data_IF_540211623769
#
_entry.id   IF_540211623769
#
_cell.length_a   1.000
_cell.length_b   1.000
_cell.length_c   1.000
_cell.angle_alpha   90.00
_cell.angle_beta   90.00
_cell.angle_gamma   90.00
#
_symmetry.space_group_name_H-M   'P 1'
#
loop_
_entity.id
_entity.type
_entity.pdbx_description
1 polymer ?
#
# COMPACT_ATOMS: atom_id res chain seq x y z
N UNK A 1 -27.35 -53.39 -59.46
CA UNK A 1 -27.69 -52.06 -58.17
C UNK A 1 -27.49 -52.75 -57.21
N UNK A 2 -26.96 -53.34 -56.09
CA UNK A 2 -27.47 -54.03 -54.95
C UNK A 2 -25.77 -53.86 -54.09
N UNK A 3 -25.15 -52.93 -54.87
CA UNK A 3 -23.62 -53.37 -53.61
C UNK A 3 -23.27 -51.23 -53.30
N UNK A 4 -24.15 -50.59 -54.05
CA UNK A 4 -23.75 -49.05 -53.14
C UNK A 4 -24.99 -49.15 -51.76
N UNK A 5 -25.59 -49.77 -51.32
CA UNK A 5 -26.76 -49.24 -50.55
C UNK A 5 -25.71 -49.56 -49.08
N UNK A 6 -24.93 -50.29 -49.18
CA UNK A 6 -24.48 -51.11 -48.20
C UNK A 6 -23.39 -50.28 -47.85
N UNK A 7 -22.94 -49.52 -48.30
CA UNK A 7 -21.97 -48.50 -48.14
C UNK A 7 -22.45 -46.93 -47.37
N UNK A 8 -23.34 -46.40 -48.00
CA UNK A 8 -24.27 -45.39 -47.39
C UNK A 8 -24.70 -45.77 -46.00
N UNK A 9 -25.05 -46.54 -45.82
CA UNK A 9 -25.81 -47.33 -44.24
C UNK A 9 -24.46 -47.68 -43.41
N UNK A 10 -23.14 -48.25 -44.19
CA UNK A 10 -22.28 -48.24 -43.18
C UNK A 10 -21.64 -47.31 -42.84
N UNK A 11 -21.49 -45.57 -43.15
CA UNK A 11 -21.12 -44.56 -43.28
C UNK A 11 -22.23 -43.50 -42.38
N UNK A 12 -23.31 -43.83 -42.33
CA UNK A 12 -24.23 -43.46 -41.38
C UNK A 12 -24.86 -43.97 -39.89
N UNK A 13 -23.19 -44.76 -39.70
CA UNK A 13 -23.45 -44.95 -38.25
C UNK A 13 -21.96 -45.17 -37.33
N UNK A 14 -21.29 -44.69 -38.28
CA UNK A 14 -19.87 -44.50 -37.01
C UNK A 14 -20.13 -43.15 -36.14
N UNK A 15 -19.94 -43.58 -35.05
CA UNK A 15 -19.79 -42.37 -33.91
C UNK A 15 -18.93 -41.62 -33.90
N UNK A 16 -19.19 -39.64 -33.87
CA UNK A 16 -18.17 -38.93 -34.32
C UNK A 16 -17.04 -39.15 -33.62
N UNK A 17 -17.06 -40.32 -32.64
CA UNK A 17 -15.47 -40.71 -31.87
C UNK A 17 -15.42 -41.78 -31.89
N UNK A 18 -14.18 -42.42 -32.19
CA UNK A 18 -13.58 -43.99 -32.21
C UNK A 18 -13.69 -44.36 -31.15
N UNK A 19 -14.39 -45.83 -31.13
CA UNK A 19 -14.93 -46.59 -30.17
C UNK A 19 -13.74 -46.32 -28.90
N UNK A 20 -12.88 -46.47 -29.26
CA UNK A 20 -11.54 -46.56 -28.28
C UNK A 20 -11.47 -44.73 -27.53
N UNK A 21 -11.64 -43.74 -28.37
CA UNK A 21 -11.66 -42.37 -28.14
C UNK A 21 -12.92 -42.51 -26.68
N UNK A 22 -13.87 -42.96 -27.06
CA UNK A 22 -15.36 -43.26 -26.37
C UNK A 22 -15.17 -43.58 -24.92
N UNK A 23 -14.13 -44.99 -24.97
CA UNK A 23 -13.90 -45.60 -23.92
C UNK A 23 -12.76 -44.79 -23.41
N UNK A 24 -11.58 -43.81 -23.77
CA UNK A 24 -11.08 -42.98 -22.90
C UNK A 24 -12.04 -41.94 -22.21
N UNK A 25 -12.99 -41.71 -23.00
CA UNK A 25 -13.69 -40.70 -22.47
C UNK A 25 -14.51 -41.07 -21.22
N UNK A 26 -14.83 -42.28 -21.28
CA UNK A 26 -15.96 -43.09 -19.96
C UNK A 26 -14.30 -43.35 -18.94
N UNK A 27 -13.20 -43.99 -19.12
CA UNK A 27 -12.59 -43.63 -18.15
C UNK A 27 -11.83 -42.48 -17.66
N UNK A 28 -12.12 -41.67 -18.05
CA UNK A 28 -11.05 -40.40 -18.13
C UNK A 28 -11.29 -39.04 -16.93
N UNK A 29 -12.77 -39.20 -16.59
CA UNK A 29 -13.41 -38.74 -15.23
C UNK A 29 -12.43 -38.37 -13.88
N UNK A 30 -11.62 -39.27 -13.37
CA UNK A 30 -10.61 -39.75 -12.39
C UNK A 30 -9.26 -38.62 -12.75
N UNK A 31 -8.89 -38.86 -14.40
CA UNK A 31 -7.57 -38.51 -14.85
C UNK A 31 -7.57 -36.58 -14.84
N UNK A 32 -8.99 -36.59 -15.90
CA UNK A 32 -9.11 -35.26 -16.20
C UNK A 32 -9.54 -34.30 -14.38
N UNK A 33 -10.09 -34.99 -13.43
CA UNK A 33 -9.94 -34.06 -12.32
C UNK A 33 -8.54 -34.27 -11.69
N UNK A 34 -7.59 -35.11 -11.57
CA UNK A 34 -6.08 -35.13 -11.30
C UNK A 34 -5.58 -34.01 -11.95
N UNK A 35 -5.64 -33.31 -13.24
CA UNK A 35 -4.72 -32.79 -14.07
C UNK A 35 -5.09 -31.73 -13.74
N UNK A 36 -6.48 -31.36 -14.03
CA UNK A 36 -7.09 -30.19 -13.69
C UNK A 36 -6.76 -29.79 -11.95
N UNK A 37 -6.83 -30.41 -11.03
CA UNK A 37 -6.55 -30.00 -9.53
C UNK A 37 -4.78 -29.95 -9.79
N UNK A 38 -4.10 -30.86 -10.33
CA UNK A 38 -2.42 -30.77 -10.39
C UNK A 38 -1.86 -29.05 -10.77
N UNK A 39 -2.86 -28.57 -12.05
CA UNK A 39 -2.68 -26.95 -12.56
C UNK A 39 -2.88 -26.13 -11.56
N UNK A 40 -4.40 -26.56 -11.14
CA UNK A 40 -4.56 -25.34 -9.77
C UNK A 40 -3.56 -25.19 -8.88
N UNK A 41 -3.02 -26.57 -8.40
CA UNK A 41 -1.93 -26.11 -7.35
C UNK A 41 -0.57 -25.86 -7.19
N UNK A 42 -0.43 -26.21 -8.98
CA UNK A 42 0.84 -25.71 -9.20
C UNK A 42 0.96 -24.22 -9.36
N UNK A 43 -0.23 -23.63 -9.93
CA UNK A 43 -0.14 -22.63 -9.89
C UNK A 43 -0.34 -21.47 -8.69
N UNK A 44 -1.24 -21.78 -7.76
CA UNK A 44 -0.75 -21.42 -5.91
C UNK A 44 0.60 -21.89 -5.41
N UNK A 45 1.22 -23.15 -5.75
CA UNK A 45 2.66 -23.62 -5.32
C UNK A 45 3.81 -22.67 -6.22
N UNK A 46 3.60 -22.49 -7.33
CA UNK A 46 4.97 -21.34 -8.12
C UNK A 46 4.59 -20.17 -8.36
N UNK A 47 3.44 -19.91 -8.47
CA UNK A 47 2.91 -18.35 -8.77
C UNK A 47 2.54 -17.62 -7.92
N UNK A 48 1.68 -18.45 -6.68
CA UNK A 48 0.80 -16.94 -5.95
C UNK A 48 1.51 -17.47 -4.54
N UNK A 49 2.73 -18.22 -4.08
CA UNK A 49 2.99 -18.47 -2.83
C UNK A 49 4.27 -17.05 -2.56
N UNK A 50 4.33 -15.90 -3.89
CA UNK A 50 5.16 -15.18 -3.79
C UNK A 50 4.58 -14.13 -2.47
N UNK A 51 5.44 -13.52 -1.75
CA UNK A 51 5.04 -12.48 -0.77
C UNK A 51 5.02 -10.66 -1.58
N UNK A 52 3.64 -10.13 -2.05
CA UNK A 52 3.36 -9.21 -2.76
C UNK A 52 3.72 -8.41 -2.08
N UNK A 53 4.04 -6.93 -2.30
CA UNK A 53 3.95 -5.37 -2.18
C UNK A 53 2.04 -4.84 -1.39
N UNK A 54 1.57 -4.42 -0.44
CA UNK A 54 0.65 -4.39 0.27
C UNK A 54 -0.51 -5.48 0.72
N UNK A 55 -0.15 -6.49 0.28
CA UNK A 55 -1.09 -7.80 0.66
C UNK A 55 -0.38 -8.75 0.95
N UNK A 56 1.37 -8.53 1.33
CA UNK A 56 2.04 -9.84 1.98
C UNK A 56 2.00 -11.55 1.11
N UNK A 57 1.57 -12.19 2.10
CA UNK A 57 1.00 -13.42 1.95
C UNK A 57 -0.29 -13.88 1.81
N UNK A 58 -1.57 -12.79 1.43
CA UNK A 58 -2.60 -12.76 1.10
C UNK A 58 -3.11 -13.63 0.62
N UNK A 59 -2.26 -14.09 -0.14
CA UNK A 59 -2.83 -14.97 -2.08
C UNK A 59 -2.45 -16.74 -1.36
N UNK A 60 -2.21 -16.80 -0.18
CA UNK A 60 -1.42 -17.89 -0.14
C UNK A 60 -3.21 -18.84 0.83
N UNK A 61 -4.00 -19.17 -0.41
CA UNK A 61 -5.27 -19.23 0.40
C UNK A 61 -5.93 -21.09 -0.32
N UNK A 62 -4.72 -21.42 -1.13
CA UNK A 62 -5.03 -22.61 -1.49
C UNK A 62 -5.91 -23.81 -0.89
N UNK A 63 -7.06 -24.20 -1.60
CA UNK A 63 -8.19 -24.78 -0.93
C UNK A 63 -8.96 -24.36 -0.03
N UNK A 64 -8.53 -23.92 0.53
CA UNK A 64 -9.36 -22.99 1.50
C UNK A 64 -10.79 -22.21 1.26
N UNK A 65 -12.02 -21.91 1.58
CA UNK A 65 -13.08 -21.41 1.43
C UNK A 65 -12.87 -20.33 0.15
N UNK A 66 -11.44 -19.40 0.53
CA UNK A 66 -11.44 -18.11 -0.17
C UNK A 66 -11.09 -18.14 -1.28
N UNK A 67 -10.65 -19.52 -1.57
CA UNK A 67 -9.81 -20.13 -3.32
C UNK A 67 -11.03 -20.39 -4.31
N UNK A 68 -11.63 -19.70 -4.64
CA UNK A 68 -12.70 -19.77 -5.42
C UNK A 68 -12.46 -20.73 -6.81
N UNK A 69 -11.12 -21.27 -7.06
CA UNK A 69 -11.03 -21.92 -7.93
C UNK A 69 -10.98 -23.61 -7.65
N UNK A 70 -10.53 -23.40 -6.28
CA UNK A 70 -11.10 -25.00 -6.03
C UNK A 70 -12.04 -26.01 -6.07
N UNK A 71 -13.11 -25.73 -6.70
CA UNK A 71 -14.04 -26.43 -7.04
C UNK A 71 -13.95 -26.90 -8.71
N UNK A 72 -12.77 -26.33 -9.29
CA UNK A 72 -13.04 -26.44 -10.69
C UNK A 72 -12.69 -28.02 -11.63
N UNK A 73 -11.95 -28.49 -10.28
CA UNK A 73 -11.53 -30.12 -10.64
C UNK A 73 -13.09 -30.97 -11.03
N UNK A 74 -13.86 -30.68 -9.56
CA UNK A 74 -14.59 -31.42 -9.18
C UNK A 74 -15.87 -31.17 -10.59
N UNK A 75 -15.97 -29.71 -10.96
CA UNK A 75 -16.55 -29.82 -12.01
C UNK A 75 -16.86 -30.52 -13.33
N UNK A 76 -15.03 -30.51 -13.50
CA UNK A 76 -14.76 -30.96 -14.75
C UNK A 76 -14.83 -32.47 -14.91
N UNK A 77 -14.72 -32.87 -13.56
CA UNK A 77 -14.82 -34.97 -13.47
C UNK A 77 -16.76 -34.77 -13.24
N UNK A 78 -17.40 -33.94 -13.22
CA UNK A 78 -18.67 -33.89 -13.23
C UNK A 78 -19.20 -33.88 -14.46
N UNK A 79 -18.84 -32.98 -15.51
CA UNK A 79 -19.08 -33.11 -16.72
C UNK A 79 -18.93 -34.61 -17.48
N UNK A 80 -17.59 -35.15 -17.60
CA UNK A 80 -16.98 -36.30 -17.88
C UNK A 80 -17.84 -37.45 -18.02
N UNK A 81 -18.59 -37.40 -16.10
CA UNK A 81 -19.52 -38.56 -15.42
C UNK A 81 -20.79 -38.37 -15.94
N UNK A 82 -21.02 -37.22 -16.49
CA UNK A 82 -22.60 -37.39 -16.96
C UNK A 82 -22.51 -37.66 -17.93
N UNK A 83 -21.71 -38.07 -19.26
CA UNK A 83 -21.32 -38.94 -20.66
C UNK A 83 -20.52 -40.25 -20.48
N UNK A 84 -20.14 -40.82 -19.55
CA UNK A 84 -19.55 -42.30 -19.42
C UNK A 84 -20.44 -42.98 -19.09
N UNK A 85 -21.73 -42.92 -18.67
CA UNK A 85 -22.55 -43.96 -18.75
C UNK A 85 -23.83 -44.20 -20.23
N UNK A 86 -23.45 -43.66 -21.43
CA UNK A 86 -24.40 -43.08 -22.61
C UNK A 86 -24.19 -44.25 -23.08
N UNK A 87 -25.20 -44.82 -23.92
CA UNK A 87 -24.26 -46.10 -25.05
C UNK A 87 -23.83 -46.07 -26.00
N UNK A 88 -23.77 -44.61 -26.76
CA UNK A 88 -22.66 -43.74 -27.29
C UNK A 88 -22.17 -42.69 -26.65
N UNK A 89 -21.22 -42.46 -26.79
CA UNK A 89 -20.13 -41.30 -26.17
C UNK A 89 -20.02 -40.47 -27.60
N UNK A 90 -20.48 -39.25 -27.59
CA UNK A 90 -19.78 -38.28 -28.89
C UNK A 90 -19.42 -36.85 -27.93
N UNK A 91 -18.88 -36.37 -28.92
CA UNK A 91 -18.07 -35.16 -28.95
C UNK A 91 -19.44 -34.07 -28.55
N UNK A 92 -20.20 -33.92 -29.13
CA UNK A 92 -21.69 -33.02 -29.04
C UNK A 92 -21.70 -32.86 -27.43
N UNK A 93 -21.60 -34.59 -27.24
CA UNK A 93 -22.57 -34.80 -25.78
C UNK A 93 -21.41 -33.95 -24.65
N UNK A 94 -20.30 -34.39 -24.70
CA UNK A 94 -19.14 -34.38 -23.93
C UNK A 94 -18.97 -32.93 -24.18
N UNK A 95 -19.22 -31.51 -25.18
CA UNK A 95 -18.99 -30.74 -24.79
C UNK A 95 -20.56 -29.97 -24.41
N UNK A 96 -21.53 -30.57 -24.57
CA UNK A 96 -22.66 -29.81 -23.73
C UNK A 96 -22.15 -30.20 -22.37
N UNK A 97 -22.28 -31.27 -21.77
CA UNK A 97 -21.67 -31.62 -20.80
C UNK A 97 -21.05 -30.56 -20.21
N UNK A 98 -19.47 -30.96 -20.72
CA UNK A 98 -18.58 -29.14 -20.13
C UNK A 98 -19.50 -28.15 -20.13
N UNK A 99 -19.82 -27.33 -20.76
CA UNK A 99 -20.89 -26.30 -20.76
C UNK A 99 -21.75 -26.43 -20.18
N UNK A 100 -22.49 -27.32 -19.72
CA UNK A 100 -23.51 -27.25 -18.76
C UNK A 100 -23.40 -27.32 -17.12
N UNK A 101 -21.90 -28.00 -17.02
CA UNK A 101 -21.26 -28.02 -15.40
C UNK A 101 -20.45 -26.73 -14.99
N UNK A 102 -20.02 -26.43 -16.34
CA UNK A 102 -19.16 -25.23 -16.03
C UNK A 102 -19.52 -23.76 -16.21
N UNK A 103 -20.31 -23.87 -16.73
CA UNK A 103 -21.80 -22.37 -17.02
C UNK A 103 -20.86 -21.21 -15.89
N UNK A 104 -20.90 -21.36 -14.63
CA UNK A 104 -20.42 -20.35 -13.56
C UNK A 104 -19.18 -19.99 -13.75
N UNK A 105 -18.24 -20.16 -15.07
CA UNK A 105 -16.88 -19.99 -15.21
C UNK A 105 -16.89 -19.53 -16.82
N UNK A 106 -17.69 -19.74 -17.10
CA UNK A 106 -17.93 -19.53 -18.71
C UNK A 106 -18.13 -18.09 -19.48
N UNK A 107 -17.64 -17.15 -18.88
CA UNK A 107 -17.53 -15.78 -19.13
C UNK A 107 -17.90 -15.73 -20.35
N UNK A 108 -19.12 -14.86 -21.01
CA UNK A 108 -19.01 -14.59 -22.51
C UNK A 108 -19.79 -15.50 -23.17
N UNK A 109 -19.61 -17.00 -22.81
CA UNK A 109 -19.80 -18.30 -23.64
C UNK A 109 -21.22 -18.56 -23.61
N UNK A 110 -22.43 -18.47 -24.45
CA UNK A 110 -23.72 -18.47 -24.09
C UNK A 110 -24.43 -20.03 -25.00
N UNK A 111 -23.29 -20.72 -25.58
CA UNK A 111 -23.87 -22.01 -26.17
C UNK A 111 -22.77 -22.65 -26.43
N UNK A 112 -23.20 -24.39 -26.03
CA UNK A 112 -21.82 -25.43 -25.89
C UNK A 112 -20.84 -25.52 -27.05
N UNK A 113 -21.08 -24.76 -28.35
CA UNK A 113 -20.69 -24.62 -29.48
C UNK A 113 -19.43 -23.97 -29.29
N UNK A 114 -19.04 -22.86 -29.03
CA UNK A 114 -18.50 -22.26 -28.16
C UNK A 114 -16.87 -22.87 -27.81
N UNK A 115 -17.13 -23.71 -26.93
CA UNK A 115 -16.13 -24.91 -26.34
C UNK A 115 -15.96 -25.76 -27.80
N UNK A 116 -14.28 -24.99 -27.98
CA UNK A 116 -13.54 -25.38 -29.19
C UNK A 116 -13.50 -26.74 -29.32
N UNK A 117 -14.24 -27.77 -30.51
CA UNK A 117 -13.43 -29.00 -30.21
C UNK A 117 -12.27 -29.72 -31.44
N UNK A 118 -11.86 -29.84 -31.26
CA UNK A 118 -10.00 -30.72 -32.50
C UNK A 118 -9.84 -31.39 -32.07
N UNK A 119 -9.08 -32.15 -33.10
CA UNK A 119 -7.95 -33.59 -33.20
C UNK A 119 -8.97 -34.38 -34.26
N UNK A 120 -8.40 -35.04 -34.77
CA UNK A 120 -8.81 -36.13 -35.83
C UNK A 120 -9.85 -37.34 -35.74
N UNK A 121 -10.61 -37.12 -34.16
CA UNK A 121 -11.95 -37.28 -33.51
C UNK A 121 -11.30 -39.36 -33.80
N UNK A 122 -10.24 -39.69 -33.56
CA UNK A 122 -9.46 -40.99 -33.98
C UNK A 122 -8.51 -42.15 -33.41
N UNK A 123 -7.48 -40.84 -33.45
CA UNK A 123 -6.47 -41.04 -32.17
C UNK A 123 -6.55 -39.94 -31.36
N UNK A 124 -6.83 -38.52 -31.43
CA UNK A 124 -7.17 -38.03 -30.12
C UNK A 124 -8.59 -36.80 -30.33
N UNK A 125 -9.01 -36.16 -29.40
CA UNK A 125 -9.73 -35.63 -29.73
C UNK A 125 -9.49 -34.19 -28.04
N UNK A 126 -9.74 -33.30 -28.41
CA UNK A 126 -9.26 -32.04 -27.69
C UNK A 126 -10.84 -31.12 -27.68
N UNK A 127 -10.93 -30.37 -26.23
CA UNK A 127 -12.14 -29.41 -25.88
C UNK A 127 -10.95 -27.98 -25.24
N UNK A 128 -11.42 -27.45 -25.93
CA UNK A 128 -10.64 -25.77 -25.26
C UNK A 128 -11.69 -25.04 -24.99
N UNK A 129 -11.43 -25.26 -23.52
CA UNK A 129 -12.22 -24.32 -22.47
C UNK A 129 -11.97 -23.09 -22.57
N UNK A 130 -12.69 -21.74 -22.67
CA UNK A 130 -12.40 -20.46 -22.42
C UNK A 130 -13.28 -20.47 -20.47
N UNK A 131 -12.12 -20.49 -19.32
CA UNK A 131 -12.35 -20.05 -18.27
C UNK A 131 -12.25 -19.11 -18.19
N UNK A 132 -13.09 -17.92 -17.40
CA UNK A 132 -12.81 -16.86 -16.54
C UNK A 132 -14.02 -16.75 -15.27
N UNK A 133 -12.97 -16.39 -14.34
CA UNK A 133 -13.62 -15.98 -13.01
C UNK A 133 -12.73 -15.37 -12.04
N UNK A 134 -13.16 -15.54 -10.83
CA UNK A 134 -12.17 -14.59 -9.42
C UNK A 134 -11.40 -15.91 -9.05
N UNK A 135 -10.59 -15.77 -8.63
CA UNK A 135 -9.89 -17.14 -7.79
C UNK A 135 -10.07 -16.33 -5.86
N UNK A 136 -9.87 -15.44 -5.98
CA UNK A 136 -9.79 -14.30 -4.39
C UNK A 136 -10.31 -12.80 -4.75
N UNK A 137 -11.40 -12.90 -3.52
CA UNK A 137 -12.33 -11.95 -3.81
C UNK A 137 -12.39 -11.38 -2.03
N UNK A 138 -11.79 -10.74 -1.08
CA UNK A 138 -11.78 -10.80 0.05
C UNK A 138 -11.14 -9.23 0.47
N UNK A 139 -11.21 -9.25 1.92
CA UNK A 139 -10.35 -7.94 2.39
C UNK A 139 -8.91 -8.65 3.11
N UNK A 140 -8.15 -8.11 2.92
CA UNK A 140 -6.94 -8.39 3.33
C UNK A 140 -5.68 -7.27 4.29
N UNK A 141 -5.23 -7.86 5.48
CA UNK A 141 -4.26 -7.22 6.22
C UNK A 141 -3.54 -6.10 5.10
N UNK A 142 -3.08 -4.97 5.79
CA UNK A 142 -2.16 -4.18 4.65
C UNK A 142 -0.74 -4.64 5.20
N UNK A 143 -0.05 -4.83 4.28
CA UNK A 143 1.23 -5.71 4.53
C UNK A 143 2.47 -4.56 3.38
N UNK A 144 2.63 -3.15 3.42
CA UNK A 144 3.55 -2.01 2.33
C UNK A 144 4.86 -3.21 1.99
N UNK A 145 4.98 -5.00 2.40
CA UNK A 145 5.94 -5.60 2.33
C UNK A 145 7.80 -4.73 2.70
N UNK A 146 7.77 -3.56 3.33
CA UNK A 146 9.13 -2.84 3.41
C UNK A 146 8.85 -2.90 5.25
N UNK A 147 9.37 -3.34 6.18
CA UNK A 147 9.96 -3.72 7.22
C UNK A 147 10.64 -2.69 7.99
N UNK A 148 11.73 -2.38 7.24
CA UNK A 148 12.53 -1.16 7.51
C UNK A 148 11.89 0.07 7.10
N UNK A 149 10.86 0.27 6.36
CA UNK A 149 10.27 1.44 6.21
C UNK A 149 9.08 1.91 7.08
N UNK A 150 8.21 1.05 7.12
CA UNK A 150 7.02 0.97 8.07
C UNK A 150 6.36 -0.23 8.13
N UNK A 151 6.01 -0.45 9.29
CA UNK A 151 5.61 -2.25 9.86
C UNK A 151 4.55 -1.92 10.25
N UNK A 152 3.09 -2.15 9.73
CA UNK A 152 2.02 -1.69 9.89
C UNK A 152 1.37 -2.86 10.99
N UNK A 153 0.74 -2.16 11.77
CA UNK A 153 -0.29 -3.34 12.84
C UNK A 153 -1.50 -3.14 12.69
N UNK A 154 -2.16 -2.14 12.11
CA UNK A 154 -3.40 -2.00 11.50
C UNK A 154 -3.88 -1.76 10.25
N UNK A 155 -5.03 -1.93 9.63
CA UNK A 155 -5.16 -1.53 8.16
C UNK A 155 -5.58 -2.59 7.37
N UNK A 156 -6.32 -2.39 6.54
CA UNK A 156 -7.07 -3.54 5.52
C UNK A 156 -6.68 -3.03 3.79
N UNK A 157 -6.77 -3.93 3.22
CA UNK A 157 -7.15 -3.31 1.47
C UNK A 157 -7.72 -4.32 1.22
N UNK A 158 -8.43 -4.10 0.00
CA UNK A 158 -9.63 -5.26 -0.65
C UNK A 158 -8.09 -5.41 -1.90
N UNK A 159 -8.77 -6.96 -1.96
CA UNK A 159 -8.07 -7.60 -2.77
C UNK A 159 -8.52 -8.54 -3.70
N UNK A 160 -8.36 -8.38 -5.24
CA UNK A 160 -9.51 -8.90 -6.15
C UNK A 160 -8.10 -10.07 -7.22
N UNK A 161 -8.20 -11.05 -7.29
CA UNK A 161 -7.82 -11.82 -8.39
C UNK A 161 -8.52 -12.37 -8.91
N UNK A 162 -8.50 -12.08 -10.81
CA UNK A 162 -9.38 -12.92 -11.49
C UNK A 162 -8.44 -13.75 -12.51
N UNK A 163 -8.80 -14.79 -12.88
CA UNK A 163 -8.47 -15.42 -13.76
C UNK A 163 -9.02 -15.01 -15.47
N UNK A 164 -7.44 -15.56 -16.64
CA UNK A 164 -8.74 -15.69 -17.98
C UNK A 164 -7.60 -16.95 -18.49
N UNK A 165 -8.08 -18.16 -18.40
CA UNK A 165 -6.96 -19.14 -19.78
C UNK A 165 -8.29 -20.03 -20.15
N UNK A 166 -7.24 -20.76 -20.76
CA UNK A 166 -7.89 -22.05 -21.86
C UNK A 166 -7.44 -23.01 -21.50
N UNK A 167 -8.27 -24.02 -20.80
CA UNK A 167 -8.77 -25.40 -20.55
C UNK A 167 -8.37 -26.51 -21.69
N UNK A 168 -7.47 -26.62 -22.54
CA UNK A 168 -7.39 -27.23 -23.24
C UNK A 168 -7.24 -29.41 -23.01
N UNK A 169 -8.54 -29.80 -22.48
CA UNK A 169 -8.45 -31.00 -21.88
C UNK A 169 -8.72 -32.31 -23.22
N UNK A 170 -7.82 -32.93 -23.41
CA UNK A 170 -7.85 -34.01 -24.33
C UNK A 170 -8.19 -35.23 -23.69
N UNK A 171 -8.04 -36.27 -24.91
CA UNK A 171 -8.63 -37.60 -24.72
C UNK A 171 -7.82 -38.04 -26.11
N UNK A 172 -6.87 -39.31 -25.44
CA UNK A 172 -6.37 -40.07 -26.59
C UNK A 172 -6.54 -41.14 -26.72
N UNK A 173 -6.50 -42.27 -27.87
CA UNK A 173 -7.15 -43.69 -28.36
C UNK A 173 -5.88 -44.36 -27.14
N UNK A 174 -4.77 -44.18 -27.04
CA UNK A 174 -3.92 -44.70 -25.64
C UNK A 174 -4.97 -44.78 -24.39
N UNK A 175 -5.70 -44.49 -24.35
CA UNK A 175 -6.78 -43.99 -22.92
C UNK A 175 -6.55 -43.35 -21.72
N UNK A 176 -5.09 -42.35 -22.05
CA UNK A 176 -4.77 -41.33 -22.00
C UNK A 176 -5.79 -40.34 -21.67
N UNK A 177 -5.95 -39.43 -20.51
CA UNK A 177 -6.24 -38.27 -20.62
C UNK A 177 -5.58 -37.01 -20.40
N UNK A 178 -5.70 -35.58 -21.15
CA UNK A 178 -4.05 -35.19 -21.18
C UNK A 178 -4.70 -33.57 -21.29
N UNK A 179 -3.69 -32.45 -20.94
CA UNK A 179 -4.33 -31.60 -21.33
C UNK A 179 -3.03 -30.85 -22.43
N UNK A 180 -3.23 -29.87 -23.28
CA UNK A 180 -2.51 -29.48 -24.55
C UNK A 180 -2.22 -28.68 -23.99
N UNK A 181 -0.79 -27.91 -23.68
CA UNK A 181 0.41 -27.04 -23.13
C UNK A 181 1.02 -26.09 -24.44
N UNK A 182 0.34 -26.61 -25.73
CA UNK A 182 1.35 -26.53 -27.01
C UNK A 182 1.52 -25.34 -27.70
N UNK A 183 0.01 -24.12 -26.44
CA UNK A 183 -0.03 -22.46 -26.58
C UNK A 183 0.90 -22.23 -26.00
N UNK A 184 1.54 -20.77 -26.39
CA UNK A 184 2.46 -19.87 -25.49
C UNK A 184 1.24 -19.13 -24.35
N UNK A 185 1.57 -18.54 -23.00
CA UNK A 185 0.92 -18.21 -22.43
C UNK A 185 -0.75 -19.11 -21.93
N UNK A 186 -0.64 -20.04 -21.09
CA UNK A 186 -1.75 -20.86 -21.12
C UNK A 186 -2.71 -20.26 -19.88
N UNK A 187 -2.38 -19.22 -18.94
CA UNK A 187 -3.24 -18.66 -18.06
C UNK A 187 -2.38 -16.97 -17.68
N UNK A 188 -3.45 -16.23 -17.91
CA UNK A 188 -3.35 -14.88 -17.27
C UNK A 188 -4.29 -14.21 -15.83
N UNK A 189 -3.38 -14.04 -14.66
CA UNK A 189 -4.19 -13.70 -13.62
C UNK A 189 -4.03 -12.10 -12.71
N UNK A 190 -5.44 -11.48 -12.79
CA UNK A 190 -5.09 -10.25 -13.06
C UNK A 190 -5.20 -9.25 -11.58
N UNK A 191 -4.12 -9.05 -10.74
CA UNK A 191 -4.47 -8.88 -9.33
C UNK A 191 -4.96 -7.26 -9.37
N UNK A 192 -5.86 -6.50 -8.86
CA UNK A 192 -5.95 -5.79 -8.35
C UNK A 192 -6.51 -5.45 -6.47
N UNK A 193 -5.73 -4.52 -6.31
CA UNK A 193 -5.61 -4.32 -4.51
C UNK A 193 -6.10 -2.70 -4.77
N UNK A 194 -6.90 -2.41 -3.52
CA UNK A 194 -7.46 -1.15 -3.60
C UNK A 194 -7.60 -0.71 -2.17
N UNK A 195 -7.28 0.53 -1.65
CA UNK A 195 -7.41 0.86 -0.29
C UNK A 195 -8.63 2.07 0.33
N UNK A 196 -9.69 1.54 0.10
CA UNK A 196 -10.92 2.14 -0.05
C UNK A 196 -10.99 2.47 1.86
N UNK A 197 -10.76 3.66 1.96
CA UNK A 197 -10.90 4.35 3.77
C UNK A 197 -10.05 3.79 4.47
N UNK A 198 -9.04 3.53 3.45
CA UNK A 198 -7.39 2.98 4.31
C UNK A 198 -7.02 3.71 5.79
N UNK A 199 -6.78 3.38 6.74
CA UNK A 199 -6.39 3.73 8.19
C UNK A 199 -5.61 2.81 8.84
N UNK A 200 -3.60 2.87 9.10
CA UNK A 200 -3.34 2.55 9.44
C UNK A 200 -2.55 2.47 11.16
N UNK A 201 -2.30 1.72 11.72
CA UNK A 201 -1.91 2.23 13.28
C UNK A 201 -0.29 1.54 12.60
N UNK A 202 1.12 1.86 13.14
CA UNK A 202 2.12 1.42 12.62
C UNK A 202 3.17 1.85 13.40
N UNK A 203 4.49 1.60 12.55
CA UNK A 203 5.67 1.96 13.41
C UNK A 203 6.80 2.23 12.44
N UNK A 204 7.30 3.33 13.18
CA UNK A 204 8.88 3.71 11.31
C UNK A 204 9.77 3.77 12.30
N UNK A 205 10.69 2.66 12.53
CA UNK A 205 11.69 2.94 13.16
C UNK A 205 11.05 2.29 14.92
N UNK A 206 11.57 3.53 15.82
CA UNK A 206 11.16 3.83 16.64
C UNK A 206 9.51 4.41 17.10
N UNK A 207 9.29 4.98 16.05
CA UNK A 207 8.25 6.37 16.15
C UNK A 207 6.72 5.30 15.86
N UNK A 208 5.93 5.30 16.93
CA UNK A 208 4.55 5.12 16.73
C UNK A 208 3.84 6.08 15.82
N UNK A 209 2.94 5.87 14.97
CA UNK A 209 2.47 6.55 13.61
C UNK A 209 0.63 5.78 12.95
N UNK A 210 -0.09 6.99 13.04
CA UNK A 210 -1.09 7.00 12.38
C UNK A 210 -1.18 6.71 10.74
N UNK A 211 -1.71 6.10 9.88
CA UNK A 211 -1.64 6.75 8.64
C UNK A 211 -2.77 6.83 8.55
N UNK A 212 -2.82 7.71 7.02
CA UNK A 212 -4.69 7.28 5.99
C UNK A 212 -3.95 7.86 4.48
N UNK A 213 -4.72 7.32 3.58
CA UNK A 213 -4.53 7.35 2.33
C UNK A 213 -4.27 9.03 1.85
N UNK A 214 -3.58 9.65 1.20
CA UNK A 214 -3.32 10.34 1.00
C UNK A 214 -4.01 10.83 -0.08
N UNK A 215 -4.76 10.11 -0.68
CA UNK A 215 -6.21 10.44 -2.11
C UNK A 215 -4.74 9.94 -3.36
N UNK A 216 -4.93 10.78 -4.66
CA UNK A 216 -4.94 10.59 -5.73
C UNK A 216 -3.35 10.81 -5.77
N UNK A 217 -2.45 9.92 -6.25
CA UNK A 217 -2.80 8.28 -6.83
C UNK A 217 -2.97 7.25 -4.97
N UNK A 218 -3.95 6.86 -5.27
CA UNK A 218 -4.22 5.92 -4.29
C UNK A 218 -3.36 4.90 -4.27
N UNK A 219 -3.01 4.61 -2.45
CA UNK A 219 -2.48 3.08 -2.04
C UNK A 219 -3.43 2.12 -2.91
N UNK A 220 -2.53 1.25 -3.41
CA UNK A 220 -3.05 -0.06 -4.38
C UNK A 220 -1.87 -0.15 -5.40
N UNK A 221 -2.09 -1.54 -5.90
CA UNK A 221 -1.83 -2.23 -6.16
C UNK A 221 -2.37 -2.55 -7.68
N UNK A 222 -1.80 -2.91 -9.04
CA UNK A 222 -2.24 -3.68 -10.39
C UNK A 222 -1.17 -4.35 -10.42
N UNK A 223 -1.42 -6.02 -10.99
CA UNK A 223 -0.53 -6.56 -11.81
C UNK A 223 -1.16 -7.96 -12.30
N UNK A 224 -0.15 -8.25 -12.97
CA UNK A 224 -0.88 -8.91 -14.21
C UNK A 224 0.42 -10.69 -13.88
N UNK A 225 -0.64 -11.31 -13.60
CA UNK A 225 0.67 -12.51 -14.08
C UNK A 225 0.55 -13.13 -15.30
N UNK A 226 1.57 -13.54 -15.86
CA UNK A 226 1.54 -14.78 -17.14
C UNK A 226 1.98 -15.78 -16.95
N UNK A 227 1.23 -16.70 -16.70
CA UNK A 227 1.91 -18.49 -16.77
C UNK A 227 1.65 -18.92 -17.87
N UNK A 228 3.15 -19.44 -18.60
CA UNK A 228 3.13 -20.62 -18.84
C UNK A 228 3.36 -22.09 -18.41
N UNK A 229 3.03 -22.98 -18.97
CA UNK A 229 2.51 -24.46 -18.37
C UNK A 229 3.93 -25.44 -19.29
N UNK A 230 5.07 -25.95 -18.86
CA UNK A 230 5.40 -26.27 -19.22
C UNK A 230 5.17 -27.91 -19.31
N UNK A 231 5.28 -28.75 -20.42
CA UNK A 231 5.30 -30.36 -20.70
C UNK A 231 6.70 -30.77 -20.17
N UNK A 232 6.69 -31.85 -19.22
CA UNK A 232 7.33 -32.51 -18.69
C UNK A 232 8.68 -32.88 -19.90
N UNK A 233 9.53 -34.06 -19.38
CA UNK A 233 10.82 -34.34 -20.02
C UNK A 233 10.16 -34.73 -21.36
N UNK A 234 9.11 -35.37 -21.94
CA UNK A 234 8.89 -36.06 -22.75
C UNK A 234 8.16 -34.57 -24.47
N UNK A 235 8.62 -33.48 -24.06
CA UNK A 235 8.41 -32.23 -25.05
C UNK A 235 7.42 -32.75 -26.26
N UNK A 236 5.67 -33.70 -25.83
CA UNK A 236 5.11 -33.82 -26.26
C UNK A 236 3.70 -32.83 -26.87
N UNK A 237 3.83 -31.84 -26.01
CA UNK A 237 2.98 -30.97 -25.92
C UNK A 237 1.47 -31.63 -24.49
N UNK A 238 1.88 -32.27 -24.07
CA UNK A 238 0.37 -33.49 -23.85
C UNK A 238 1.01 -33.71 -22.38
N UNK A 239 -0.03 -32.84 -21.22
CA UNK A 239 0.71 -32.99 -19.39
C UNK A 239 -0.28 -34.60 -19.63
N UNK A 240 0.30 -35.24 -18.86
CA UNK A 240 -0.79 -36.34 -18.65
C UNK A 240 -0.45 -36.55 -17.30
N UNK A 241 -1.40 -37.12 -16.44
CA UNK A 241 -1.41 -37.78 -15.17
C UNK A 241 -0.03 -38.52 -14.56
N UNK A 242 0.74 -38.88 -15.39
CA UNK A 242 1.71 -39.32 -15.34
C UNK A 242 3.32 -38.28 -15.03
N UNK A 243 2.78 -37.15 -15.64
CA UNK A 243 3.92 -36.21 -15.65
C UNK A 243 3.79 -35.31 -14.61
N UNK A 244 2.80 -35.29 -13.91
CA UNK A 244 2.15 -34.52 -12.43
C UNK A 244 3.07 -34.11 -12.06
N UNK A 245 3.81 -34.74 -11.39
CA UNK A 245 5.23 -35.24 -10.95
C UNK A 245 6.68 -33.79 -11.20
N UNK A 246 6.69 -33.98 -12.48
CA UNK A 246 7.52 -33.50 -13.49
C UNK A 246 7.02 -31.88 -14.07
N UNK A 247 5.91 -32.00 -13.91
CA UNK A 247 5.04 -30.33 -14.35
C UNK A 247 6.25 -29.30 -14.26
N UNK A 248 6.29 -28.74 -15.00
CA UNK A 248 7.15 -27.75 -14.81
C UNK A 248 5.81 -26.11 -15.20
N UNK A 249 6.26 -24.98 -14.45
CA UNK A 249 5.23 -23.92 -14.93
C UNK A 249 6.52 -22.34 -14.58
N UNK A 250 6.67 -21.46 -15.65
CA UNK A 250 7.11 -20.54 -15.62
C UNK A 250 6.35 -19.21 -15.72
N UNK A 251 6.38 -18.68 -13.94
CA UNK A 251 5.14 -17.19 -14.14
C UNK A 251 6.31 -15.90 -14.30
N UNK A 252 5.69 -15.15 -14.97
CA UNK A 252 6.13 -13.70 -15.08
C UNK A 252 5.05 -12.94 -14.34
N UNK A 253 5.12 -11.79 -13.29
CA UNK A 253 4.57 -10.58 -12.82
C UNK A 253 4.75 -9.49 -12.94
N UNK A 254 3.92 -8.67 -14.19
CA UNK A 254 4.47 -7.02 -14.60
C UNK A 254 2.93 -6.15 -14.19
N UNK A 255 3.60 -5.13 -13.43
CA UNK A 255 2.44 -4.28 -12.72
C UNK A 255 3.51 -3.01 -11.84
N UNK A 256 2.64 -2.61 -11.03
CA UNK A 256 3.11 -1.93 -10.37
C UNK A 256 2.14 -1.71 -8.89
N UNK A 257 2.96 -1.05 -7.35
CA UNK A 257 2.59 -0.75 -6.53
C UNK A 257 2.71 0.42 -5.78
N UNK A 258 1.59 0.84 -5.15
CA UNK A 258 1.70 2.58 -4.95
C UNK A 258 1.12 2.31 -3.39
N UNK A 259 2.51 2.82 -2.37
CA UNK A 259 1.98 3.69 -0.81
C UNK A 259 1.83 5.27 -1.25
N UNK A 260 0.90 5.28 -0.56
CA UNK A 260 0.42 6.91 -1.12
C UNK A 260 -0.30 7.17 0.43
N UNK A 261 0.51 7.95 1.80
CA UNK A 261 0.26 7.75 2.95
C UNK A 261 0.52 9.47 3.55
N UNK A 262 -0.89 9.75 4.33
CA UNK A 262 -0.45 10.67 5.06
C UNK A 262 -0.06 10.11 6.67
N UNK A 263 1.06 10.32 6.82
CA UNK A 263 1.65 10.13 8.16
C UNK A 263 1.61 10.96 9.35
N UNK A 264 1.39 10.81 10.60
CA UNK A 264 1.58 11.77 11.59
C UNK A 264 1.92 10.76 13.00
N UNK A 265 2.77 11.21 13.44
CA UNK A 265 3.14 10.49 14.70
C UNK A 265 2.28 10.57 16.14
N UNK A 266 1.94 9.03 16.37
CA UNK A 266 1.12 8.56 17.56
C UNK A 266 2.33 8.94 19.12
N UNK A 267 3.13 9.67 19.48
CA UNK A 267 3.59 9.83 20.75
C UNK A 267 2.59 10.04 22.34
N UNK A 268 1.22 9.84 22.37
CA UNK A 268 0.78 9.53 23.14
C UNK A 268 0.51 10.62 24.44
N UNK A 269 0.78 10.97 25.25
CA UNK A 269 0.81 11.93 26.68
C UNK A 269 2.19 12.56 26.38
N UNK A 270 3.28 12.26 25.65
CA UNK A 270 4.90 12.49 25.27
C UNK A 270 4.47 14.47 25.35
N UNK A 271 5.36 15.17 26.10
CA UNK A 271 5.29 16.22 25.50
C UNK A 271 6.28 16.33 24.20
N UNK A 272 6.04 15.86 23.76
CA UNK A 272 7.10 16.19 22.11
C UNK A 272 6.05 16.20 21.46
N UNK A 273 6.12 17.80 20.32
CA UNK A 273 5.32 17.79 19.19
C UNK A 273 5.19 16.88 18.13
N UNK A 274 4.04 16.74 17.47
CA UNK A 274 3.52 15.87 16.22
C UNK A 274 4.49 16.12 14.86
N UNK A 275 4.67 14.95 14.86
CA UNK A 275 5.77 15.03 13.06
C UNK A 275 4.27 14.63 12.24
N UNK A 276 4.61 15.16 10.98
CA UNK A 276 3.83 15.32 10.07
C UNK A 276 4.65 14.59 8.56
N UNK A 277 4.17 13.89 7.83
CA UNK A 277 4.87 13.35 5.88
C UNK A 277 4.22 12.72 5.54
N UNK A 278 4.40 13.11 4.15
CA UNK A 278 3.80 12.00 3.33
C UNK A 278 4.59 11.06 2.72
N UNK A 279 4.47 9.89 3.36
CA UNK A 279 5.00 8.68 2.75
C UNK A 279 4.52 8.38 1.31
N UNK A 280 5.61 8.76 0.15
CA UNK A 280 4.96 7.48 -0.63
C UNK A 280 6.14 6.73 -1.23
N UNK A 281 5.82 5.43 -1.57
CA UNK A 281 6.20 4.16 -2.34
C UNK A 281 5.78 3.88 -3.57
N UNK A 282 6.47 4.04 -4.50
CA UNK A 282 6.57 3.69 -6.08
C UNK A 282 7.53 2.47 -6.06
N UNK A 283 6.61 1.49 -6.45
CA UNK A 283 7.10 0.10 -6.50
C UNK A 283 7.07 -0.58 -7.87
N UNK A 284 7.96 -0.69 -8.98
CA UNK A 284 7.54 -1.27 -10.68
C UNK A 284 7.96 -2.92 -10.35
N UNK A 285 6.77 -3.45 -10.59
CA UNK A 285 7.16 -4.71 -10.66
C UNK A 285 7.35 -5.22 -12.22
N UNK A 286 8.32 -5.92 -12.07
CA UNK A 286 8.81 -6.49 -13.95
C UNK A 286 9.73 -8.33 -12.85
N UNK A 287 8.75 -9.02 -12.97
CA UNK A 287 9.63 -10.35 -11.92
C UNK A 287 9.02 -11.37 -13.06
N UNK A 288 10.42 -12.13 -13.67
CA UNK A 288 10.27 -13.67 -13.76
C UNK A 288 10.54 -14.21 -13.67
N UNK A 289 10.24 -15.83 -13.28
CA UNK A 289 10.73 -16.96 -12.41
C UNK A 289 10.40 -18.10 -12.89
N UNK A 290 11.46 -18.76 -13.13
CA UNK A 290 11.25 -20.54 -13.22
C UNK A 290 10.76 -21.28 -11.77
N UNK A 291 10.96 -20.87 -10.98
CA UNK A 291 11.27 -21.33 -9.83
C UNK A 291 11.51 -20.15 -8.46
N UNK A 292 10.37 -20.76 -7.55
CA UNK A 292 9.38 -19.33 -6.03
C UNK A 292 10.77 -18.72 -5.66
N UNK A 293 12.25 -18.28 -5.82
CA UNK A 293 12.79 -17.47 -5.17
C UNK A 293 14.02 -16.43 -5.78
N UNK A 294 13.40 -16.01 -6.50
CA UNK A 294 13.99 -14.84 -7.29
C UNK A 294 13.68 -13.79 -6.49
N UNK A 295 14.41 -12.90 -5.93
CA UNK A 295 14.33 -11.48 -5.17
C UNK A 295 13.68 -10.66 -6.80
N UNK A 296 12.65 -9.78 -6.12
CA UNK A 296 11.95 -8.77 -6.56
C UNK A 296 13.31 -8.02 -7.32
N UNK A 297 13.15 -7.80 -8.64
CA UNK A 297 14.76 -7.45 -9.79
C UNK A 297 14.32 -5.68 -9.47
N UNK A 298 13.36 -5.13 -9.55
CA UNK A 298 13.25 -3.78 -9.15
C UNK A 298 13.10 -3.76 -7.62
N UNK A 299 13.80 -2.07 -7.03
CA UNK A 299 13.76 -1.67 -5.67
C UNK A 299 13.22 -0.79 -6.01
N UNK A 300 12.12 -1.07 -4.95
CA UNK A 300 10.94 0.28 -4.66
C UNK A 300 12.10 1.80 -4.02
N UNK A 301 11.09 2.42 -5.02
CA UNK A 301 11.63 4.07 -4.59
C UNK A 301 10.64 4.98 -3.26
N UNK A 302 11.22 5.03 -2.47
CA UNK A 302 10.73 4.93 -0.86
C UNK A 302 11.05 6.74 -0.58
N UNK A 303 10.12 7.64 -0.52
CA UNK A 303 10.42 9.10 -0.14
C UNK A 303 9.56 9.92 1.12
N UNK A 304 9.63 10.50 1.88
CA UNK A 304 8.79 11.14 2.81
C UNK A 304 8.98 12.46 1.87
N UNK A 305 7.79 12.65 1.91
CA UNK A 305 7.84 14.51 1.60
C UNK A 305 6.93 15.22 2.30
N UNK A 306 6.88 16.68 2.58
CA UNK A 306 6.61 17.47 3.66
C UNK A 306 6.78 17.16 4.76
N UNK A 307 7.73 16.53 5.36
CA UNK A 307 8.16 16.17 6.23
C UNK A 307 7.80 17.60 7.27
N UNK A 308 7.38 17.31 8.45
CA UNK A 308 7.10 18.70 9.37
C UNK A 308 6.85 18.72 10.92
N UNK A 309 6.81 19.60 11.47
CA UNK A 309 6.45 19.43 13.29
C UNK A 309 5.25 20.28 12.47
N UNK A 310 3.81 19.37 13.14
CA UNK A 310 2.22 20.31 13.96
C UNK A 310 2.43 21.37 14.78
N UNK A 311 2.14 22.79 13.99
CA UNK A 311 2.51 23.89 14.31
C UNK A 311 2.06 23.53 16.05
N UNK A 312 0.48 23.57 15.85
CA UNK A 312 -0.25 23.74 17.21
C UNK A 312 0.57 22.84 18.01
N UNK A 313 1.02 21.47 17.99
CA UNK A 313 1.52 20.38 19.11
C UNK A 313 2.62 21.24 19.54
N UNK A 314 3.57 21.82 18.49
CA UNK A 314 5.08 22.77 19.31
C UNK A 314 4.16 23.56 19.88
N UNK A 315 3.44 24.70 19.43
CA UNK A 315 3.28 25.77 20.96
C UNK A 315 2.86 25.00 22.24
N UNK A 316 1.57 24.08 21.70
CA UNK A 316 1.21 23.78 22.88
C UNK A 316 2.28 22.59 23.72
N UNK A 317 3.16 21.88 23.53
CA UNK A 317 3.86 20.82 23.82
C UNK A 317 5.12 21.27 24.22
N UNK A 318 5.57 21.83 23.62
CA UNK A 318 6.94 22.63 23.61
C UNK A 318 7.22 23.50 24.54
N UNK A 319 6.73 24.98 23.24
CA UNK A 319 6.48 26.61 23.55
C UNK A 319 6.22 27.07 25.12
N UNK A 320 4.91 26.16 25.27
CA UNK A 320 3.54 27.02 26.54
C UNK A 320 4.48 26.10 27.77
N UNK A 321 4.98 24.97 27.94
CA UNK A 321 5.33 24.97 29.08
C UNK A 321 6.74 25.24 29.29
N UNK A 322 7.68 25.78 28.43
CA UNK A 322 8.52 26.57 29.24
C UNK A 322 8.23 27.80 29.67
N UNK A 323 7.19 28.11 29.11
CA UNK A 323 7.10 29.92 29.48
C UNK A 323 6.10 29.62 30.53
N UNK A 324 4.98 28.97 31.15
CA UNK A 324 4.78 28.27 32.32
C UNK A 324 5.74 27.96 33.44
N UNK A 325 6.78 27.21 33.17
CA UNK A 325 7.40 26.91 34.32
C UNK A 325 8.59 27.93 34.75
N UNK A 326 8.66 29.63 33.41
CA UNK A 326 9.56 30.83 33.57
C UNK A 326 8.42 31.77 34.86
N UNK A 327 7.26 31.96 34.17
CA UNK A 327 5.86 32.37 35.23
C UNK A 327 5.66 31.56 36.36
N UNK A 328 5.89 30.85 36.76
CA UNK A 328 6.08 29.81 38.15
C UNK A 328 7.03 30.62 38.64
N UNK A 329 8.32 30.60 38.08
CA UNK A 329 9.51 30.63 38.45
C UNK A 329 9.74 32.91 39.01
N UNK A 330 8.75 33.93 38.20
CA UNK A 330 8.65 34.88 38.62
C UNK A 330 7.26 34.75 39.03
N UNK A 331 6.49 34.28 39.80
CA UNK A 331 5.40 34.19 40.17
C UNK A 331 5.58 34.98 41.84
N UNK A 332 6.73 34.73 42.50
CA UNK A 332 7.09 35.16 44.12
C UNK A 332 7.69 36.69 44.00
N UNK A 333 8.06 36.99 42.91
CA UNK A 333 8.09 38.48 42.28
C UNK A 333 7.24 39.52 41.56
N UNK A 334 6.78 39.12 41.35
CA UNK A 334 5.24 39.30 40.73
C UNK A 334 4.51 40.66 41.51
N UNK A 335 4.62 40.52 42.27
CA UNK A 335 4.00 41.31 42.96
C UNK A 335 4.84 42.44 43.29
N UNK A 336 6.46 42.47 43.01
CA UNK A 336 7.16 44.00 43.04
C UNK A 336 7.09 44.51 41.58
N UNK A 337 7.11 43.54 40.51
CA UNK A 337 6.87 43.93 39.28
C UNK A 337 6.23 44.62 38.75
N UNK A 338 4.63 44.44 39.61
CA UNK A 338 3.26 45.20 39.39
C UNK A 338 3.26 46.05 40.02
N UNK A 339 3.63 46.40 40.92
CA UNK A 339 4.17 47.51 41.29
C UNK A 339 5.03 48.64 40.99
N UNK A 340 6.18 48.52 40.19
CA UNK A 340 7.03 49.06 39.17
C UNK A 340 6.52 49.32 38.12
N UNK A 341 5.68 48.58 38.04
CA UNK A 341 4.79 48.83 36.06
C UNK A 341 3.44 49.41 36.26
N UNK A 342 2.58 49.84 37.72
CA UNK A 342 1.88 50.76 38.04
C UNK A 342 1.37 52.04 37.91
N UNK A 343 0.99 52.23 36.75
CA UNK A 343 0.56 53.46 36.18
C UNK A 343 0.70 54.57 37.87
N UNK A 344 1.64 55.57 37.53
CA UNK A 344 1.38 56.88 38.55
C UNK A 344 0.28 57.69 38.31
N UNK A 345 -0.29 57.90 38.69
CA UNK A 345 -1.78 59.28 38.10
C UNK A 345 -1.03 60.31 37.81
N UNK A 346 -0.58 60.74 39.20
CA UNK A 346 0.36 62.07 39.15
C UNK A 346 1.32 62.66 37.74
N UNK A 347 1.99 61.55 37.41
CA UNK A 347 3.33 62.04 36.37
C UNK A 347 2.38 61.48 35.23
N UNK A 348 1.61 60.67 34.72
CA UNK A 348 0.86 60.52 33.90
C UNK A 348 -0.50 61.10 33.18
N UNK A 349 -1.23 62.03 34.05
CA UNK A 349 -2.27 63.08 34.33
C UNK A 349 -2.05 64.19 33.79
N UNK A 350 -0.48 64.65 33.91
CA UNK A 350 -0.25 66.25 34.16
C UNK A 350 0.81 66.08 32.40
N UNK A 351 0.48 66.62 31.51
CA UNK A 351 0.95 66.29 30.02
C UNK A 351 2.64 66.97 29.76
N UNK A 352 3.16 68.11 30.79
CA UNK A 352 4.19 68.37 30.79
C UNK A 352 5.21 67.40 31.49
N UNK A 353 4.68 66.56 32.31
CA UNK A 353 5.62 65.74 33.16
C UNK A 353 5.46 64.11 32.66
N UNK A 354 4.22 64.04 32.02
CA UNK A 354 4.16 62.69 31.02
C UNK A 354 5.39 62.71 30.00
N UNK A 355 5.51 63.95 29.44
CA UNK A 355 6.24 64.14 27.94
C UNK A 355 7.90 64.02 28.21
N UNK A 356 7.83 64.16 29.84
CA UNK A 356 9.55 64.15 30.03
C UNK A 356 10.11 62.16 30.70
N UNK A 357 8.96 61.77 31.27
CA UNK A 357 9.22 60.79 32.34
C UNK A 357 8.65 59.68 30.76
N UNK A 358 7.75 59.35 30.46
CA UNK A 358 6.80 58.41 29.26
C UNK A 358 7.73 58.25 28.68
N UNK A 359 8.93 57.04 28.41
CA UNK A 359 9.94 57.03 27.95
C UNK A 359 9.57 55.70 26.20
N UNK A 360 8.65 55.03 26.76
CA UNK A 360 8.03 54.23 25.67
C UNK A 360 7.08 54.88 24.85
N UNK A 361 6.49 55.57 25.11
CA UNK A 361 5.41 56.83 24.22
C UNK A 361 3.96 55.77 24.52
N UNK A 362 3.98 55.09 25.26
CA UNK A 362 2.20 54.51 25.53
C UNK A 362 1.61 55.36 26.28
N UNK A 363 1.87 56.69 26.79
CA UNK A 363 0.47 57.39 27.11
C UNK A 363 0.68 57.32 28.82
N UNK A 364 1.09 56.30 29.43
CA UNK A 364 1.40 56.29 30.79
C UNK A 364 2.75 56.36 31.52
N UNK A 365 2.92 56.41 32.85
CA UNK A 365 4.53 56.68 33.80
C UNK A 365 4.17 55.75 34.65
N UNK A 366 5.37 55.14 34.21
CA UNK A 366 5.24 53.79 35.84
C UNK A 366 6.34 54.20 36.79
N UNK A 367 6.81 53.66 37.87
CA UNK A 367 7.57 53.72 39.17
C UNK A 367 8.76 53.64 38.28
N UNK A 368 8.83 52.34 37.24
CA UNK A 368 10.60 52.30 36.89
C UNK A 368 10.94 53.69 35.70
N UNK A 369 10.10 53.96 35.13
CA UNK A 369 10.14 55.05 34.35
C UNK A 369 10.66 56.58 34.83
N UNK A 370 10.39 57.10 36.05
CA UNK A 370 10.70 57.53 36.96
C UNK A 370 11.88 57.11 37.29
N UNK A 371 11.96 56.20 37.97
CA UNK A 371 13.57 55.43 37.83
C UNK A 371 14.98 55.87 37.40
N UNK A 372 14.39 55.26 35.79
CA UNK A 372 14.95 55.36 34.62
C UNK A 372 15.77 56.97 34.18
N UNK A 373 14.59 57.45 34.30
CA UNK A 373 15.04 59.05 34.23
C UNK A 373 16.22 59.57 35.10
N UNK A 374 15.73 59.15 36.07
CA UNK A 374 16.67 59.36 37.50
C UNK A 374 18.22 58.49 37.78
N UNK A 375 18.38 57.48 37.18
CA UNK A 375 19.09 56.77 37.41
C UNK A 375 20.13 56.16 35.88
N UNK A 376 19.36 56.27 34.98
CA UNK A 376 20.43 56.33 33.24
C UNK A 376 19.52 54.72 32.87
N UNK A 377 20.35 54.32 31.75
CA UNK A 377 19.50 53.27 31.26
C UNK A 377 19.50 52.13 31.92
N UNK A 378 20.24 51.77 33.04
CA UNK A 378 19.79 50.38 33.34
C UNK A 378 18.36 49.74 34.31
N UNK A 379 17.91 50.84 34.48
CA UNK A 379 16.05 50.83 35.27
C UNK A 379 15.07 50.61 34.07
N UNK A 380 15.60 51.32 32.73
CA UNK A 380 14.89 50.82 31.79
C UNK A 380 14.93 49.54 30.92
N UNK A 381 15.78 48.79 31.04
CA UNK A 381 16.54 47.62 30.39
C UNK A 381 15.54 46.64 31.76
N UNK A 382 15.69 46.91 32.64
CA UNK A 382 14.24 45.42 33.55
C UNK A 382 13.42 45.78 33.40
N UNK A 383 12.67 46.51 32.94
CA UNK A 383 11.36 46.69 32.74
C UNK A 383 10.74 46.43 31.68
N UNK A 384 11.53 47.13 30.61
CA UNK A 384 11.09 46.98 29.26
C UNK A 384 11.42 45.07 29.06
N UNK A 385 12.48 44.72 29.83
CA UNK A 385 12.78 42.69 29.73
C UNK A 385 11.39 42.25 30.24
N UNK A 386 10.58 42.80 31.30
CA UNK A 386 9.71 41.97 32.19
C UNK A 386 8.18 42.71 30.97
N UNK A 387 7.99 43.51 30.63
CA UNK A 387 6.92 44.06 29.97
C UNK A 387 7.04 43.19 28.63
N UNK A 388 7.92 42.84 27.98
CA UNK A 388 8.11 42.28 26.99
C UNK A 388 8.25 40.75 27.31
N UNK A 389 8.52 40.54 28.51
CA UNK A 389 8.37 39.05 28.58
C UNK A 389 6.78 38.67 28.75
N UNK A 390 6.25 39.49 29.61
CA UNK A 390 4.96 39.13 30.21
C UNK A 390 4.21 39.16 28.66
N UNK A 391 4.21 40.37 27.68
CA UNK A 391 3.50 40.58 26.28
C UNK A 391 4.14 39.12 25.26
N UNK A 392 4.92 38.71 25.71
CA UNK A 392 5.77 37.50 24.78
C UNK A 392 4.65 35.94 25.67
N UNK A 393 4.33 36.62 26.77
CA UNK A 393 3.73 35.14 27.57
C UNK A 393 2.47 34.97 27.31
N UNK A 394 1.93 36.03 27.53
CA UNK A 394 0.13 36.41 27.00
C UNK A 394 0.10 35.63 25.77
N UNK A 395 1.01 36.30 24.77
CA UNK A 395 1.22 36.15 22.74
C UNK A 395 1.20 34.20 22.89
N UNK A 396 2.10 33.56 23.88
CA UNK A 396 2.04 32.62 23.48
C UNK A 396 1.11 31.47 23.95
N UNK A 397 0.66 31.86 24.65
CA UNK A 397 -1.03 31.29 25.59
C UNK A 397 -2.22 31.72 24.20
N UNK A 398 -2.21 32.73 23.83
CA UNK A 398 -3.08 32.58 22.80
C UNK A 398 -3.01 32.50 21.64
N UNK A 399 -1.86 31.72 20.84
CA UNK A 399 -1.36 31.13 20.29
C UNK A 399 -2.72 29.75 19.61
N UNK A 400 -3.04 30.06 19.07
CA UNK A 400 -4.53 29.05 18.17
C UNK A 400 -3.64 28.82 16.69
N UNK A 401 -2.20 28.70 16.77
CA UNK A 401 -1.23 27.74 15.56
C UNK A 401 -1.89 26.98 14.65
N UNK A 402 -1.90 27.13 13.60
CA UNK A 402 -2.81 25.87 12.62
C UNK A 402 -1.89 25.79 11.62
N UNK A 403 -1.28 24.45 11.42
CA UNK A 403 -0.08 24.61 10.24
C UNK A 403 0.99 23.49 10.57
N UNK A 404 1.76 23.73 9.40
CA UNK A 404 2.78 22.65 9.51
C UNK A 404 4.45 23.05 9.19
N UNK A 405 5.04 23.63 10.44
CA UNK A 405 6.49 23.70 10.70
C UNK A 405 7.57 22.79 9.50
N UNK A 406 8.10 22.92 8.40
CA UNK A 406 8.37 22.26 7.60
C UNK A 406 9.90 22.00 7.94
N UNK A 407 10.15 20.99 7.64
CA UNK A 407 11.37 19.75 8.00
C UNK A 407 12.02 19.75 6.25
N UNK A 408 11.31 19.87 5.31
CA UNK A 408 11.64 19.38 4.67
C UNK A 408 11.44 18.05 3.78
N UNK A 409 12.03 17.46 2.62
CA UNK A 409 11.73 15.73 1.93
C UNK A 409 12.94 15.20 2.10
N UNK A 410 12.29 13.62 2.21
CA UNK A 410 13.89 12.72 2.24
C UNK A 410 13.83 11.76 0.80
N UNK A 411 14.44 11.24 0.75
CA UNK A 411 14.63 10.21 -0.14
C UNK A 411 15.59 8.61 0.66
N UNK A 412 14.98 7.41 -0.01
CA UNK A 412 15.47 6.58 0.55
C UNK A 412 16.97 5.92 -0.64
N UNK A 413 18.30 6.42 -0.39
CA UNK A 413 18.89 5.85 -1.72
C UNK A 413 19.52 4.48 -1.27
N UNK A 414 19.17 3.94 -0.50
CA UNK A 414 19.25 2.33 -0.81
C UNK A 414 17.82 1.13 -0.89
N UNK A 415 18.14 0.57 -1.22
CA UNK A 415 17.44 -0.18 -1.87
C UNK A 415 16.61 -0.89 0.03
N UNK A 416 15.57 -0.54 0.19
CA UNK A 416 15.06 -0.59 1.75
C UNK A 416 14.88 -2.10 1.74
N UNK A 417 14.68 -2.84 1.04
CA UNK A 417 14.25 -4.86 1.42
C UNK A 417 15.62 -5.13 1.80
N UNK A 418 16.97 -4.57 1.74
CA UNK A 418 18.17 -5.02 1.82
C UNK A 418 18.61 -4.97 3.40
N UNK A 419 18.07 -3.27 4.01
CA UNK A 419 18.54 -3.03 5.07
C UNK A 419 17.73 -3.33 6.24
N UNK A 420 18.49 -3.51 7.72
CA UNK A 420 17.59 -4.09 8.39
C UNK A 420 17.04 -2.18 9.57
N UNK A 421 17.73 -1.33 8.27
CA UNK A 421 16.72 -0.14 9.08
C UNK A 421 17.09 1.30 7.77
N UNK A 422 16.07 2.33 7.55
CA UNK A 422 16.51 3.21 7.14
C UNK A 422 17.98 3.90 6.86
N UNK A 423 18.95 4.10 6.13
CA UNK A 423 19.75 4.84 6.06
C UNK A 423 19.46 5.91 4.90
N UNK A 424 18.90 7.19 5.57
CA UNK A 424 18.34 8.51 5.05
C UNK A 424 20.14 8.97 4.37
N UNK A 425 20.76 8.09 3.09
CA UNK A 425 21.90 8.56 2.49
C UNK A 425 22.23 10.00 1.80
N UNK A 426 23.07 10.51 2.25
CA UNK A 426 23.15 12.31 2.11
C UNK A 426 22.06 13.36 2.24
N UNK A 427 22.76 14.14 3.24
CA UNK A 427 21.93 15.47 3.23
C UNK A 427 21.56 16.44 2.24
N UNK A 428 21.70 15.71 0.77
CA UNK A 428 21.72 16.23 -0.43
C UNK A 428 20.05 16.31 -0.56
N UNK A 429 19.57 15.18 -0.12
CA UNK A 429 18.12 14.78 -0.92
C UNK A 429 16.88 15.54 -0.20
N UNK A 430 17.54 16.59 0.90
CA UNK A 430 16.88 17.64 1.56
C UNK A 430 16.10 18.26 0.37
N UNK A 431 14.98 18.79 -0.35
CA UNK A 431 14.43 19.23 -1.13
C UNK A 431 13.83 20.21 -0.07
N UNK A 432 14.09 21.88 0.17
CA UNK A 432 13.31 22.86 0.99
C UNK A 432 12.49 22.89 0.76
N UNK A 433 11.62 23.10 1.79
CA UNK A 433 9.97 23.15 1.56
C UNK A 433 9.55 24.96 1.28
N UNK A 434 8.45 24.94 1.11
CA UNK A 434 7.75 26.52 0.79
C UNK A 434 8.35 27.26 1.94
N UNK A 435 9.19 28.56 1.85
CA UNK A 435 9.57 29.06 2.39
C UNK A 435 8.20 30.40 3.50
N UNK A 436 7.17 30.14 3.13
CA UNK A 436 6.09 30.96 3.40
C UNK A 436 4.95 30.68 4.50
N UNK A 437 5.53 28.97 5.04
CA UNK A 437 5.02 28.37 6.34
C UNK A 437 5.15 29.32 7.36
N UNK A 438 4.25 29.76 7.97
CA UNK A 438 3.53 29.83 9.22
C UNK A 438 4.15 31.40 9.92
N UNK A 439 3.53 32.53 9.92
CA UNK A 439 3.74 33.91 10.26
C UNK A 439 3.73 33.62 11.53
N UNK A 440 3.39 32.85 12.58
CA UNK A 440 3.32 32.82 14.11
C UNK A 440 4.68 32.47 14.32
N UNK A 441 5.31 31.49 13.45
CA UNK A 441 6.76 30.65 13.57
C UNK A 441 7.44 31.98 13.52
N UNK A 442 7.68 32.80 12.52
CA UNK A 442 7.76 33.96 12.29
C UNK A 442 8.28 35.16 13.24
N UNK A 443 6.76 35.49 13.46
CA UNK A 443 6.67 35.93 15.27
C UNK A 443 7.51 35.88 16.16
N UNK A 444 7.41 34.41 16.17
CA UNK A 444 7.98 33.69 17.51
C UNK A 444 9.38 34.35 17.73
N UNK A 445 10.26 34.27 16.55
CA UNK A 445 11.34 34.34 15.99
C UNK A 445 12.18 35.64 15.97
N UNK A 446 10.92 36.41 15.84
CA UNK A 446 11.43 38.37 15.80
C UNK A 446 11.20 38.50 17.14
N UNK A 447 9.97 38.29 18.05
CA UNK A 447 10.59 38.71 19.20
C UNK A 447 10.77 37.83 19.88
N UNK A 448 11.58 36.84 20.11
CA UNK A 448 12.68 35.71 20.94
C UNK A 448 14.24 36.53 20.27
N UNK A 449 14.55 36.88 18.98
CA UNK A 449 15.45 37.14 18.53
C UNK A 449 15.93 38.81 19.21
N UNK A 450 15.12 39.50 19.85
CA UNK A 450 15.67 40.96 19.94
C UNK A 450 16.74 41.11 21.20
N UNK A 451 17.37 42.15 20.91
CA UNK A 451 19.07 41.95 21.88
C UNK A 451 18.23 42.02 23.41
N UNK A 452 17.04 42.78 23.77
CA UNK A 452 17.03 43.38 25.15
C UNK A 452 16.95 42.29 26.38
N UNK A 453 16.61 40.69 25.89
CA UNK A 453 16.69 39.09 26.39
C UNK A 453 18.14 39.15 26.89
N UNK A 454 18.94 39.81 26.52
CA UNK A 454 20.68 39.45 26.96
C UNK A 454 20.65 38.03 26.58
N UNK A 455 20.64 37.26 25.73
CA UNK A 455 20.70 35.72 25.24
C UNK A 455 19.46 34.93 24.82
N UNK A 456 19.13 35.71 23.79
CA UNK A 456 17.90 35.58 23.07
C UNK A 456 17.47 33.68 22.77
N UNK A 457 16.11 33.40 23.46
CA UNK A 457 15.57 32.36 22.91
C UNK A 457 15.85 32.03 21.64
N UNK A 458 16.53 30.77 21.35
CA UNK A 458 16.38 30.27 19.87
C UNK A 458 16.11 28.75 20.12
N UNK A 459 14.82 28.67 19.04
CA UNK A 459 14.38 27.32 19.02
C UNK A 459 15.28 26.60 17.65
N UNK A 460 16.36 25.78 17.63
CA UNK A 460 17.31 25.76 16.63
C UNK A 460 16.57 25.39 15.30
N UNK A 461 15.34 24.40 15.83
CA UNK A 461 14.42 23.89 15.26
C UNK A 461 13.45 25.14 14.21
N UNK A 462 13.74 26.07 14.54
CA UNK A 462 13.01 27.20 13.76
C UNK A 462 14.06 28.09 12.96
N UNK A 463 15.20 27.96 13.75
CA UNK A 463 16.24 28.36 12.53
C UNK A 463 16.82 27.60 11.49
N UNK A 464 16.80 26.82 11.82
CA UNK A 464 17.56 25.99 11.29
C UNK A 464 17.17 24.37 11.44
N UNK A 465 16.09 24.13 10.81
CA UNK A 465 14.86 23.22 10.25
C UNK A 465 15.38 21.50 10.02
N UNK A 466 17.18 21.92 9.56
CA UNK A 466 17.72 20.67 9.29
C UNK A 466 18.33 20.53 10.61
N UNK A 467 18.68 21.29 11.61
CA UNK A 467 19.31 20.61 13.01
C UNK A 467 18.02 19.62 13.60
N UNK A 468 16.97 19.01 12.74
CA UNK A 468 16.53 18.06 13.44
C UNK A 468 16.76 16.63 13.29
N UNK A 469 17.96 16.49 12.22
CA UNK A 469 18.13 15.73 11.54
C UNK A 469 19.72 15.12 12.27
N UNK A 470 20.08 15.84 12.88
CA UNK A 470 21.67 16.51 13.48
C UNK A 470 21.49 15.54 15.17
#
# INVERSE_FOLDING_TARGET
>A
MRQTQSLEDRLMLDSDLAAVLQQAVRNGAAGSEQLTDALHDRIYDQVLQQSLPLIGSALHVKDTAADQMSGVSGLVRNAISAVSGQAEVTSSQLQQALFSQLQPLLDGITTPQQIIVSGDRVSDVTFTIPLRGTIVDRTAAFDPGLPSVLVATSGSVHTLLTYDMDLRLGFSSTGAVFVDVSGAGDASLQLNVTSPGLQIRGQLGLLKVTATNAGSPDTGMTATFSIDITDGPDADSRLTVGEIPQLGMFGALVGAATVNLNLQTDLGDASLPELVANLRVDWPIDASWATPSSAWPDAPQVRFNNVGIDAGSFFTKLVQPVFDQIDITLAPIQPVLDVLEERMPVLSDIAPLRSIFDTNHDGQVTLIEAMATSTGSSGLDLAAAVSDFHSLYTWVRNITATGIIPLGSFRVATDPRTVPALRFADRTDIVASDPNAHAEATELRQRTSNEIYGGGFSFPLLTDPNAAFD
#
